data_IF_440770710218
#
_entry.id   IF_440770710218
#
_cell.length_a   1.000
_cell.length_b   1.000
_cell.length_c   1.000
_cell.angle_alpha   90.00
_cell.angle_beta   90.00
_cell.angle_gamma   90.00
#
_symmetry.space_group_name_H-M   'P 1'
#
loop_
_entity.id
_entity.type
_entity.pdbx_description
1 polymer ?
#
# COMPACT_ATOMS: atom_id res chain seq x y z
N UNK A 1 48.88 10.02 25.99
CA UNK A 1 47.32 9.25 25.56
C UNK A 1 46.14 9.96 24.76
N UNK A 2 46.42 9.80 23.47
CA UNK A 2 46.14 10.52 22.19
C UNK A 2 45.05 9.05 21.32
N UNK A 3 45.72 8.18 21.10
CA UNK A 3 45.10 6.81 20.18
C UNK A 3 44.05 5.91 21.22
N UNK A 4 43.64 5.99 22.21
CA UNK A 4 42.48 5.08 22.66
C UNK A 4 41.35 6.02 22.70
N UNK A 5 41.15 7.64 22.22
CA UNK A 5 39.70 7.71 22.08
C UNK A 5 39.00 7.72 21.08
N UNK A 6 39.52 7.48 19.97
CA UNK A 6 39.76 7.69 18.83
C UNK A 6 38.82 6.44 18.12
N UNK A 7 38.94 5.27 18.77
CA UNK A 7 38.79 3.93 18.68
C UNK A 7 37.13 3.51 19.01
N UNK A 8 36.76 4.06 20.28
CA UNK A 8 35.46 3.82 21.00
C UNK A 8 34.53 4.52 20.16
N UNK A 9 34.70 5.68 19.45
CA UNK A 9 33.76 6.39 18.75
C UNK A 9 33.42 5.79 17.45
N UNK A 10 34.36 4.75 16.97
CA UNK A 10 34.02 4.36 15.55
C UNK A 10 33.13 3.17 15.39
N UNK A 11 33.13 2.36 16.59
CA UNK A 11 32.27 1.45 17.11
C UNK A 11 31.07 1.58 17.42
N UNK A 12 30.60 3.28 18.60
CA UNK A 12 29.35 3.08 18.63
C UNK A 12 28.56 4.07 17.44
N UNK A 13 29.24 4.02 16.44
CA UNK A 13 28.26 5.10 15.31
C UNK A 13 28.46 3.43 14.30
N UNK A 14 29.01 2.73 14.24
CA UNK A 14 28.90 1.26 13.14
C UNK A 14 28.06 0.70 14.08
N UNK A 15 28.00 1.21 15.92
CA UNK A 15 26.74 0.21 16.00
C UNK A 15 25.23 1.01 16.04
N UNK A 16 25.02 1.73 15.97
CA UNK A 16 24.02 2.52 15.41
C UNK A 16 23.75 2.67 13.82
N UNK A 17 24.65 2.69 13.38
CA UNK A 17 23.90 1.57 12.06
C UNK A 17 23.71 1.03 11.49
N UNK A 18 24.23 -0.38 12.38
CA UNK A 18 23.90 -1.63 12.10
C UNK A 18 22.20 -1.89 13.13
N UNK A 19 22.05 -1.52 14.23
CA UNK A 19 21.07 -1.32 14.63
C UNK A 19 20.04 -0.55 13.68
N UNK A 20 20.06 0.04 12.47
CA UNK A 20 18.86 0.15 12.16
C UNK A 20 18.93 -0.46 10.63
N UNK A 21 19.58 -1.47 10.83
CA UNK A 21 19.53 -2.44 9.20
C UNK A 21 18.95 -4.02 9.85
N UNK A 22 18.51 -4.02 11.37
CA UNK A 22 17.84 -5.26 11.25
C UNK A 22 16.73 -4.97 11.43
N UNK A 23 15.80 -4.50 10.46
CA UNK A 23 14.07 -4.81 10.12
C UNK A 23 14.14 -6.45 10.36
N UNK A 24 14.23 -6.98 11.58
CA UNK A 24 13.41 -8.18 11.93
C UNK A 24 12.27 -8.16 10.72
N UNK A 25 12.68 -8.61 9.32
CA UNK A 25 11.52 -8.84 8.19
C UNK A 25 10.38 -8.74 8.89
N UNK A 26 9.26 -8.43 9.39
CA UNK A 26 7.69 -8.90 9.70
C UNK A 26 7.56 -9.51 9.24
N UNK A 27 7.39 -11.41 9.40
CA UNK A 27 6.73 -11.91 8.39
C UNK A 27 5.17 -11.35 8.07
N UNK A 28 4.68 -11.65 6.52
CA UNK A 28 3.55 -11.04 5.96
C UNK A 28 2.71 -11.56 7.01
N UNK A 29 1.43 -10.61 7.23
CA UNK A 29 0.28 -10.48 8.12
C UNK A 29 -0.38 -11.75 7.48
N UNK A 30 -1.17 -13.00 7.83
CA UNK A 30 -1.76 -14.02 7.37
C UNK A 30 -3.28 -14.17 8.11
N UNK A 31 -3.74 -13.31 8.73
CA UNK A 31 -4.45 -13.71 9.55
C UNK A 31 -6.20 -13.71 9.12
N UNK A 32 -5.96 -13.13 7.74
CA UNK A 32 -7.29 -12.95 6.86
C UNK A 32 -7.94 -14.04 6.28
N UNK A 33 -8.97 -15.25 6.78
CA UNK A 33 -9.23 -16.45 6.19
C UNK A 33 -10.60 -15.85 5.78
N UNK A 34 -11.14 -15.94 4.29
CA UNK A 34 -12.41 -16.65 4.06
C UNK A 34 -12.36 -18.25 4.03
N UNK A 35 -13.05 -18.65 4.60
CA UNK A 35 -13.85 -19.78 4.32
C UNK A 35 -14.55 -19.98 3.27
N UNK A 36 -14.18 -21.05 2.59
CA UNK A 36 -14.59 -21.95 1.79
C UNK A 36 -15.06 -23.39 2.17
N UNK A 37 -15.63 -24.62 0.92
CA UNK A 37 -16.40 -25.47 1.59
C UNK A 37 -15.35 -26.99 1.81
N UNK A 38 -14.24 -26.65 2.01
CA UNK A 38 -13.54 -27.54 2.42
C UNK A 38 -11.48 -27.10 2.97
N UNK A 39 -11.28 -28.23 2.85
CA UNK A 39 -9.64 -27.67 2.94
C UNK A 39 -9.07 -28.40 1.67
N UNK A 40 -8.16 -27.32 0.35
CA UNK A 40 -6.77 -26.77 0.87
C UNK A 40 -6.85 -25.10 0.65
N UNK A 41 -5.98 -24.93 1.56
CA UNK A 41 -5.65 -23.57 2.03
C UNK A 41 -4.44 -22.57 0.44
N UNK A 42 -5.13 -21.71 -0.32
CA UNK A 42 -4.69 -20.90 -0.94
C UNK A 42 -4.10 -19.58 -0.27
N UNK A 43 -3.04 -19.41 -0.48
CA UNK A 43 -2.36 -17.93 0.16
C UNK A 43 -2.41 -17.14 -0.73
N UNK A 44 -2.82 -15.88 -0.72
CA UNK A 44 -2.93 -14.65 -1.48
C UNK A 44 -1.94 -13.57 -0.88
N UNK A 45 -1.06 -13.15 -1.39
CA UNK A 45 0.19 -12.05 -1.29
C UNK A 45 -0.57 -11.11 -1.58
N UNK A 46 -1.09 -9.69 -0.45
CA UNK A 46 -1.65 -8.88 -0.90
C UNK A 46 -0.82 -7.67 -0.31
N UNK A 47 -0.38 -6.46 -1.24
CA UNK A 47 -0.04 -5.01 -0.96
C UNK A 47 -1.34 -4.61 -0.12
N UNK A 48 -0.54 -3.67 1.09
CA UNK A 48 -1.77 -3.41 2.44
C UNK A 48 -2.54 -2.14 1.44
N UNK A 49 -2.49 -1.74 0.42
CA UNK A 49 -3.39 -0.63 -0.29
C UNK A 49 -5.07 -1.78 -0.57
N UNK A 50 -4.40 -3.00 -1.02
CA UNK A 50 -5.27 -3.84 -1.82
C UNK A 50 -5.99 -4.82 -0.75
N UNK A 51 -6.11 -5.15 0.42
CA UNK A 51 -6.23 -5.61 1.32
C UNK A 51 -7.83 -6.08 1.37
N UNK A 52 -8.72 -4.87 1.74
CA UNK A 52 -10.16 -4.91 1.28
C UNK A 52 -10.96 -5.30 0.21
N UNK A 53 -9.88 -4.95 -0.76
CA UNK A 53 -10.49 -5.17 -2.60
C UNK A 53 -10.37 -6.51 -2.57
N UNK A 54 -9.48 -7.21 -1.91
CA UNK A 54 -8.94 -8.55 -2.60
C UNK A 54 -10.09 -9.32 -1.05
N UNK A 55 -10.18 -9.23 -0.10
CA UNK A 55 -11.10 -9.71 0.55
C UNK A 55 -12.57 -9.54 -0.01
N UNK A 56 -12.94 -8.31 -0.51
CA UNK A 56 -14.10 -8.55 -1.36
C UNK A 56 -14.45 -9.26 -2.65
N UNK A 57 -12.75 -9.28 -3.08
CA UNK A 57 -13.04 -10.54 -4.75
C UNK A 57 -12.97 -11.33 -4.43
N UNK A 58 -12.35 -11.92 -3.36
CA UNK A 58 -12.37 -13.82 -2.78
C UNK A 58 -13.70 -13.83 -2.19
N UNK A 59 -14.37 -12.80 -1.60
CA UNK A 59 -16.02 -13.09 -0.93
C UNK A 59 -16.62 -13.46 -1.99
N UNK A 60 -16.89 -12.44 -3.20
CA UNK A 60 -17.26 -12.71 -4.28
C UNK A 60 -16.99 -13.58 -4.89
N UNK A 61 -15.79 -14.07 -5.55
CA UNK A 61 -15.95 -15.35 -6.14
C UNK A 61 -16.14 -16.83 -5.23
N UNK A 62 -16.08 -16.94 -3.96
CA UNK A 62 -16.81 -18.10 -3.33
C UNK A 62 -18.35 -17.84 -2.84
N UNK A 63 -19.04 -16.44 -2.90
CA UNK A 63 -20.32 -16.99 -2.79
C UNK A 63 -21.13 -16.51 -3.82
N UNK A 64 -20.67 -16.19 -5.69
CA UNK A 64 -21.04 -16.55 -6.50
C UNK A 64 -21.10 -18.27 -6.62
N UNK A 65 -20.70 -18.68 -6.40
CA UNK A 65 -19.87 -20.32 -6.43
C UNK A 65 -18.64 -20.63 -7.63
N UNK A 66 -18.05 -19.55 -8.01
CA UNK A 66 -17.27 -19.49 -9.12
C UNK A 66 -16.30 -20.09 -8.88
N UNK A 67 -15.65 -19.54 -6.77
CA UNK A 67 -14.46 -20.66 -6.42
C UNK A 67 -14.98 -21.63 -5.19
N UNK A 68 -16.81 -21.88 -5.24
CA UNK A 68 -16.94 -22.94 -4.24
C UNK A 68 -16.76 -24.40 -4.38
N UNK A 69 -16.28 -24.66 -5.87
CA UNK A 69 -16.24 -26.23 -6.42
C UNK A 69 -15.00 -27.26 -6.31
N UNK A 70 -13.85 -25.99 -5.47
CA UNK A 70 -12.81 -26.82 -5.08
C UNK A 70 -12.65 -27.04 -3.22
N UNK A 71 -13.84 -26.42 -2.70
CA UNK A 71 -13.76 -26.18 -1.23
C UNK A 71 -12.51 -25.40 -0.47
N UNK A 72 -11.80 -24.61 -0.99
CA UNK A 72 -10.69 -24.09 -0.89
C UNK A 72 -10.76 -22.97 0.12
N UNK A 73 -9.90 -23.51 1.28
CA UNK A 73 -10.03 -21.68 2.13
C UNK A 73 -8.94 -20.66 1.21
N UNK A 74 -9.27 -19.34 1.76
CA UNK A 74 -8.30 -18.26 1.01
C UNK A 74 -7.56 -17.81 2.63
N UNK A 75 -6.57 -17.64 2.71
CA UNK A 75 -5.75 -16.74 3.36
C UNK A 75 -5.12 -15.54 2.99
N UNK A 76 -5.75 -14.48 2.87
CA UNK A 76 -4.77 -13.02 2.70
C UNK A 76 -3.43 -12.81 3.57
N UNK A 77 -2.40 -13.18 2.91
CA UNK A 77 -1.27 -12.42 3.67
C UNK A 77 -0.93 -10.94 3.08
N UNK A 78 -0.74 -10.27 4.38
CA UNK A 78 -0.82 -8.91 3.77
C UNK A 78 0.85 -8.07 4.21
N UNK A 79 1.14 -7.35 3.37
CA UNK A 79 2.59 -6.31 3.98
C UNK A 79 2.58 -5.14 2.99
N UNK A 80 4.13 -4.60 3.26
CA UNK A 80 4.70 -4.18 1.82
C UNK A 80 5.00 -4.64 0.79
N UNK A 81 4.72 -4.54 -0.60
CA UNK A 81 5.03 -5.39 -1.71
C UNK A 81 6.70 -5.87 -1.67
N UNK A 82 7.72 -4.99 -1.45
CA UNK A 82 9.11 -5.05 -0.55
C UNK A 82 9.19 -6.65 0.49
N UNK A 83 8.47 -6.17 1.30
CA UNK A 83 8.46 -7.64 2.14
C UNK A 83 7.78 -8.40 2.06
N UNK A 84 6.98 -8.50 1.28
CA UNK A 84 5.70 -9.88 0.77
C UNK A 84 6.85 -10.28 -0.06
N UNK A 85 7.67 -9.41 -1.20
CA UNK A 85 8.93 -10.43 -2.00
C UNK A 85 9.80 -10.98 -1.09
N UNK A 86 10.21 -10.50 -0.22
CA UNK A 86 11.46 -10.87 0.43
C UNK A 86 10.67 -12.48 1.27
N UNK A 87 9.96 -12.56 1.92
CA UNK A 87 9.07 -13.34 2.04
C UNK A 87 8.57 -14.71 1.14
N UNK A 88 8.76 -14.00 0.12
CA UNK A 88 8.48 -14.99 -1.23
C UNK A 88 9.75 -15.46 -2.00
N UNK A 89 10.59 -15.01 -1.06
CA UNK A 89 11.94 -15.64 -1.83
C UNK A 89 12.33 -15.31 -3.52
N UNK A 90 13.61 -15.30 -3.84
CA UNK A 90 14.35 -15.43 -4.85
C UNK A 90 14.78 -16.21 -5.69
N UNK A 91 14.58 -16.67 -6.90
CA UNK A 91 14.02 -15.55 -7.72
C UNK A 91 12.81 -16.22 -7.84
N UNK A 92 11.98 -17.95 -7.32
CA UNK A 92 10.75 -17.84 -7.15
C UNK A 92 10.13 -18.34 -6.18
N UNK A 93 9.18 -18.30 -5.47
CA UNK A 93 8.80 -18.97 -4.25
C UNK A 93 8.49 -20.40 -4.27
N UNK A 94 9.28 -20.78 -3.22
CA UNK A 94 8.62 -22.63 -3.08
C UNK A 94 7.27 -23.19 -3.78
N UNK A 95 7.00 -23.71 -4.49
CA UNK A 95 5.83 -24.72 -5.16
C UNK A 95 4.72 -24.58 -3.96
N UNK A 96 3.55 -24.13 -4.34
CA UNK A 96 2.63 -23.99 -3.54
C UNK A 96 2.63 -23.04 -2.11
N UNK A 97 3.61 -22.28 -1.88
CA UNK A 97 3.49 -21.01 -0.99
C UNK A 97 2.81 -20.12 -0.83
N UNK A 98 2.62 -19.74 -1.90
CA UNK A 98 1.59 -18.52 -2.64
C UNK A 98 0.98 -18.88 -3.85
N UNK A 99 -0.54 -18.69 -4.09
CA UNK A 99 -1.06 -18.89 -5.39
C UNK A 99 -1.29 -17.52 -6.15
N UNK A 100 -1.03 -16.44 -5.65
CA UNK A 100 -1.33 -15.10 -6.38
C UNK A 100 -0.23 -13.77 -5.63
N UNK A 101 -0.34 -13.18 -6.18
CA UNK A 101 0.30 -12.12 -5.59
C UNK A 101 0.14 -10.90 -6.33
N UNK A 102 -1.03 -9.71 -5.69
CA UNK A 102 -0.99 -8.56 -6.19
C UNK A 102 0.09 -7.30 -5.27
N UNK A 103 1.05 -7.07 -5.93
CA UNK A 103 2.05 -5.67 -5.99
C UNK A 103 1.19 -4.50 -6.27
N UNK A 104 1.58 -3.50 -5.24
CA UNK A 104 1.33 -2.32 -5.24
C UNK A 104 2.18 -1.33 -6.34
N UNK A 105 3.19 -2.11 -7.39
CA UNK A 105 3.98 -1.48 -7.97
C UNK A 105 3.92 -2.27 -9.55
N UNK A 106 5.05 -2.23 -10.32
CA UNK A 106 5.17 -3.18 -11.37
C UNK A 106 6.24 -5.00 -10.99
N UNK A 107 6.53 -4.78 -9.64
CA UNK A 107 7.33 -5.83 -9.09
C UNK A 107 6.64 -7.55 -9.76
N UNK A 108 5.40 -7.69 -9.37
CA UNK A 108 5.01 -8.52 -9.19
C UNK A 108 5.26 -9.45 -10.98
N UNK A 109 5.79 -8.69 -11.58
CA UNK A 109 6.58 -9.25 -13.94
C UNK A 109 7.76 -10.08 -13.27
N UNK A 110 8.83 -9.65 -11.84
CA UNK A 110 10.16 -10.70 -11.75
C UNK A 110 9.22 -12.17 -11.61
N UNK A 111 8.39 -12.48 -11.41
CA UNK A 111 8.06 -13.91 -10.96
C UNK A 111 7.26 -14.50 -13.16
N UNK A 112 7.57 -13.91 -13.61
CA UNK A 112 6.85 -14.09 -14.97
C UNK A 112 7.97 -15.57 -15.23
N UNK A 113 9.15 -15.73 -15.03
CA UNK A 113 9.92 -16.67 -15.56
C UNK A 113 9.80 -17.94 -14.34
N UNK A 114 9.06 -17.77 -13.34
CA UNK A 114 9.00 -18.54 -12.52
C UNK A 114 7.94 -20.37 -12.97
N UNK A 115 8.49 -21.88 -12.62
CA UNK A 115 7.32 -22.48 -12.85
C UNK A 115 6.35 -22.37 -12.93
N UNK A 116 5.29 -22.90 -13.48
CA UNK A 116 3.71 -23.03 -13.39
C UNK A 116 2.78 -21.13 -13.20
N UNK A 117 3.86 -20.37 -13.08
CA UNK A 117 3.22 -18.99 -12.69
C UNK A 117 2.81 -18.31 -14.41
N UNK A 118 1.61 -17.75 -14.16
CA UNK A 118 0.75 -17.03 -15.08
C UNK A 118 2.00 -15.62 -15.85
N UNK A 119 0.95 -15.26 -16.35
CA UNK A 119 1.45 -14.04 -17.13
C UNK A 119 1.19 -12.48 -15.92
N UNK A 120 2.49 -11.92 -15.78
CA UNK A 120 1.60 -10.50 -14.94
C UNK A 120 1.07 -9.47 -15.76
N UNK A 121 -0.01 -9.00 -15.01
CA UNK A 121 -0.69 -7.92 -15.68
C UNK A 121 -1.04 -6.86 -14.88
N UNK A 122 -1.38 -5.43 -15.40
CA UNK A 122 -1.91 -4.60 -14.46
C UNK A 122 -3.30 -4.39 -14.24
N UNK A 123 -3.18 -4.49 -12.74
CA UNK A 123 -5.04 -4.91 -12.14
C UNK A 123 -5.36 -3.38 -11.74
N UNK A 124 -4.29 -2.41 -11.38
CA UNK A 124 -4.74 -1.06 -11.04
C UNK A 124 -4.01 0.03 -11.23
N UNK A 125 -4.19 0.93 -11.52
CA UNK A 125 -3.35 2.75 -10.97
C UNK A 125 -3.76 2.95 -9.71
N UNK A 126 -2.83 2.87 -8.80
CA UNK A 126 -3.04 3.42 -7.35
C UNK A 126 -2.81 4.91 -6.95
N UNK A 127 -3.62 5.44 -6.61
CA UNK A 127 -3.46 7.00 -6.02
C UNK A 127 -3.39 7.51 -5.07
N UNK A 128 -2.26 7.78 -4.86
CA UNK A 128 -1.63 8.41 -3.22
C UNK A 128 -2.66 9.38 -2.86
N UNK A 129 -2.74 9.46 -1.52
CA UNK A 129 -3.70 10.33 -0.91
C UNK A 129 -3.06 10.92 0.57
N UNK A 130 -3.24 12.04 0.37
CA UNK A 130 -2.70 12.70 1.73
C UNK A 130 -3.85 12.84 2.75
N UNK A 131 -3.88 12.19 3.64
CA UNK A 131 -5.89 12.21 4.20
C UNK A 131 -4.97 12.53 6.26
N UNK A 132 -6.21 13.08 6.67
CA UNK A 132 -6.86 13.04 7.94
C UNK A 132 -8.31 12.74 8.30
N UNK A 133 -8.43 12.38 9.83
CA UNK A 133 -9.67 11.76 10.18
C UNK A 133 -10.20 13.32 10.34
N UNK A 134 -11.65 13.74 10.15
CA UNK A 134 -12.69 15.10 10.35
C UNK A 134 -12.63 14.79 12.08
N UNK A 135 -12.48 13.55 12.77
CA UNK A 135 -12.75 13.46 14.35
C UNK A 135 -11.60 14.07 14.89
N UNK A 136 -10.41 14.42 13.98
CA UNK A 136 -9.16 14.57 14.44
C UNK A 136 -8.74 15.75 14.39
N UNK A 137 -9.99 16.29 13.96
CA UNK A 137 -9.72 18.09 14.43
C UNK A 137 -9.31 18.71 12.40
N UNK A 138 -9.22 17.76 11.51
CA UNK A 138 -8.62 18.29 10.22
C UNK A 138 -10.06 18.32 9.36
N UNK A 139 -10.77 19.69 8.97
CA UNK A 139 -12.13 19.63 9.02
C UNK A 139 -11.83 20.29 7.43
N UNK A 140 -10.63 20.62 6.88
CA UNK A 140 -10.88 21.16 5.51
C UNK A 140 -9.36 20.78 4.97
N UNK A 141 -9.52 20.67 3.70
CA UNK A 141 -8.29 20.25 2.69
C UNK A 141 -6.86 21.33 3.24
N UNK A 142 -7.67 22.75 3.21
CA UNK A 142 -6.24 23.99 3.71
C UNK A 142 -5.76 23.34 5.00
N UNK A 143 -6.09 22.66 5.58
CA UNK A 143 -5.33 22.03 7.06
C UNK A 143 -4.31 21.20 6.24
N UNK A 144 -4.14 20.39 5.48
CA UNK A 144 -3.37 19.50 5.01
C UNK A 144 -2.24 20.54 3.62
N UNK A 145 -2.89 21.02 3.51
CA UNK A 145 -2.17 22.00 2.36
C UNK A 145 -2.34 23.09 2.14
N UNK A 146 -1.24 24.23 2.16
CA UNK A 146 -1.69 25.52 1.47
C UNK A 146 -1.87 25.74 0.32
N UNK A 147 -3.12 25.08 -0.37
CA UNK A 147 -4.27 25.52 -1.52
C UNK A 147 -5.36 24.46 -1.73
N UNK A 148 -6.83 25.16 -2.34
CA UNK A 148 -7.90 24.14 -2.88
C UNK A 148 -8.74 24.18 -1.84
N UNK A 149 -9.57 24.40 -1.55
CA UNK A 149 -11.00 23.91 -1.63
C UNK A 149 -11.57 22.64 -0.68
N UNK A 150 -12.27 23.09 0.50
CA UNK A 150 -12.86 21.91 0.57
C UNK A 150 -12.99 20.78 1.19
N UNK A 151 -13.80 19.41 1.70
CA UNK A 151 -13.20 18.26 2.03
C UNK A 151 -12.54 17.60 1.59
N UNK A 152 -12.34 17.54 0.06
CA UNK A 152 -11.38 16.84 -1.02
C UNK A 152 -11.04 17.90 -1.93
N UNK A 153 -9.24 17.56 -1.89
CA UNK A 153 -8.65 18.16 -3.20
C UNK A 153 -8.00 17.22 -3.98
N UNK A 154 -7.73 17.53 -5.15
CA UNK A 154 -7.19 16.99 -6.22
C UNK A 154 -6.08 17.55 -7.02
N UNK A 155 -5.09 17.01 -7.10
CA UNK A 155 -3.62 17.72 -7.77
C UNK A 155 -3.57 16.84 -8.91
N UNK A 156 -3.74 17.35 -9.88
CA UNK A 156 -3.25 16.56 -11.01
C UNK A 156 -2.27 17.35 -11.86
N UNK A 157 -1.99 18.19 -11.86
CA UNK A 157 -0.03 18.87 -11.97
C UNK A 157 1.13 18.45 -11.02
N UNK A 158 1.91 18.79 -11.99
CA UNK A 158 3.43 18.85 -10.74
C UNK A 158 3.04 19.32 -9.49
N UNK A 159 3.83 19.02 -8.55
CA UNK A 159 3.58 19.76 -6.84
C UNK A 159 4.64 20.68 -7.15
N UNK A 160 4.61 21.75 -6.12
CA UNK A 160 5.83 22.86 -5.31
C UNK A 160 5.10 24.26 -5.25
N UNK A 161 5.44 25.34 -5.14
CA UNK A 161 5.34 26.75 -4.80
C UNK A 161 3.54 26.90 -4.26
N UNK A 162 2.76 26.43 -4.67
CA UNK A 162 1.23 26.82 -4.74
C UNK A 162 0.85 25.65 -3.90
N UNK A 163 1.37 24.28 -3.76
CA UNK A 163 0.93 23.13 -2.54
C UNK A 163 1.99 23.03 -1.69
N UNK A 164 1.93 23.73 -0.57
CA UNK A 164 2.96 22.95 0.51
C UNK A 164 2.10 22.77 1.85
N UNK A 165 2.58 21.78 2.95
CA UNK A 165 2.17 20.91 3.72
C UNK A 165 2.10 22.33 5.03
N UNK A 166 0.78 22.12 5.30
CA UNK A 166 0.68 22.66 6.11
C UNK A 166 1.07 22.67 7.56
N UNK A 167 2.05 22.66 7.97
CA UNK A 167 2.77 22.19 9.36
C UNK A 167 2.42 22.52 10.84
N UNK A 168 1.41 23.70 10.44
CA UNK A 168 0.73 24.02 11.95
C UNK A 168 -0.36 23.68 11.84
N UNK A 169 -1.24 22.88 11.26
CA UNK A 169 -2.13 21.92 12.16
C UNK A 169 -1.58 20.25 11.65
N UNK A 170 -0.24 20.28 11.08
CA UNK A 170 0.09 18.50 10.77
C UNK A 170 1.71 18.92 11.59
N UNK A 171 1.83 18.57 12.59
CA UNK A 171 2.75 18.20 12.97
C UNK A 171 3.78 17.09 12.92
N UNK A 172 3.55 16.18 12.79
CA UNK A 172 3.82 14.86 12.22
C UNK A 172 3.20 14.11 11.21
N UNK A 173 3.92 14.06 10.50
CA UNK A 173 3.21 13.08 9.28
C UNK A 173 3.34 11.70 8.77
N UNK A 174 2.65 11.03 9.01
CA UNK A 174 2.64 9.54 8.83
C UNK A 174 3.00 9.01 7.24
N UNK A 175 4.29 8.40 7.15
CA UNK A 175 4.63 7.88 5.74
C UNK A 175 5.21 6.51 5.59
N UNK A 176 4.91 5.48 4.60
CA UNK A 176 5.35 4.41 4.92
C UNK A 176 6.64 4.66 4.02
N UNK A 177 7.83 3.64 4.57
CA UNK A 177 9.16 4.04 4.82
C UNK A 177 9.17 3.11 2.84
N UNK A 178 10.57 3.50 1.95
CA UNK A 178 10.41 3.10 1.03
C UNK A 178 10.60 1.78 0.26
N UNK A 179 10.67 0.70 1.36
CA UNK A 179 10.16 -0.55 0.83
C UNK A 179 8.54 -0.75 0.28
N UNK A 180 8.02 0.12 0.64
CA UNK A 180 6.52 0.21 0.15
C UNK A 180 6.33 1.35 -1.06
N UNK A 181 5.72 0.77 -2.40
CA UNK A 181 5.82 1.45 -3.26
C UNK A 181 4.84 2.96 -2.96
N UNK A 182 3.98 3.17 -2.00
CA UNK A 182 3.32 4.28 -1.57
C UNK A 182 3.88 4.86 -0.81
N UNK A 183 4.86 4.67 -0.15
CA UNK A 183 5.85 5.17 0.62
C UNK A 183 6.76 6.12 0.29
N UNK A 184 7.48 5.31 -1.11
CA UNK A 184 8.44 5.86 -1.89
C UNK A 184 7.30 7.29 -2.26
N UNK A 185 6.51 6.95 -3.12
CA UNK A 185 5.59 8.40 -3.66
C UNK A 185 5.37 9.13 -2.60
N UNK A 186 4.60 9.11 -1.16
CA UNK A 186 4.69 9.81 -0.21
C UNK A 186 5.65 10.59 0.20
N UNK A 187 7.24 9.78 0.14
CA UNK A 187 7.86 10.67 0.77
C UNK A 187 9.13 11.57 -0.44
N UNK A 188 8.58 11.00 -2.24
CA UNK A 188 8.96 12.12 -2.99
C UNK A 188 8.06 12.95 -3.10
N UNK A 189 6.70 13.46 -2.66
CA UNK A 189 5.91 14.32 -2.80
C UNK A 189 5.98 15.26 -1.54
N UNK A 190 6.23 14.55 -0.17
CA UNK A 190 6.72 15.54 0.84
C UNK A 190 8.03 16.25 0.44
N UNK A 191 8.82 16.05 -0.25
CA UNK A 191 9.92 16.31 -0.69
C UNK A 191 9.62 17.50 -1.36
N UNK A 192 9.01 17.36 -2.51
CA UNK A 192 8.63 18.44 -3.62
C UNK A 192 7.59 19.49 -3.10
N UNK A 193 6.70 19.45 -2.01
CA UNK A 193 5.95 20.41 -1.55
C UNK A 193 6.51 21.25 -0.65
N UNK A 194 7.92 20.61 0.03
CA UNK A 194 8.59 21.76 0.92
C UNK A 194 9.91 22.11 0.26
N UNK A 195 10.49 21.68 -0.96
CA UNK A 195 11.52 22.21 -1.37
C UNK A 195 12.34 22.04 -1.15
N UNK A 196 12.68 20.69 -0.64
CA UNK A 196 14.14 19.69 -0.30
C UNK A 196 14.63 18.53 -1.56
N UNK A 197 15.82 18.86 -1.55
CA UNK A 197 16.48 17.78 -2.58
C UNK A 197 17.10 16.48 -1.33
N UNK A 198 16.30 15.24 -1.65
CA UNK A 198 16.81 14.55 -0.80
C UNK A 198 18.27 14.36 -0.38
N UNK A 199 19.20 13.67 0.75
CA UNK A 199 18.21 13.58 2.21
C UNK A 199 18.95 14.74 3.66
N UNK A 200 18.22 14.47 4.28
CA UNK A 200 17.69 13.27 5.24
C UNK A 200 16.03 13.44 5.50
N UNK A 201 15.62 12.63 5.91
CA UNK A 201 14.43 12.52 6.63
C UNK A 201 13.52 13.62 7.08
N UNK A 202 12.24 14.16 6.35
CA UNK A 202 11.61 15.76 6.59
C UNK A 202 11.76 15.91 8.35
N UNK A 203 11.83 16.74 8.97
CA UNK A 203 11.37 17.48 9.96
C UNK A 203 10.08 16.93 10.47
N UNK A 204 9.10 17.07 9.29
CA UNK A 204 7.75 16.60 9.59
C UNK A 204 7.18 15.24 10.04
N UNK A 205 8.33 14.15 9.39
CA UNK A 205 8.31 13.21 9.59
C UNK A 205 8.84 12.47 11.02
N UNK A 206 9.66 13.90 11.02
CA UNK A 206 10.33 13.32 12.63
C UNK A 206 10.78 14.31 13.37
N UNK A 207 9.78 13.66 14.58
CA UNK A 207 10.09 15.05 15.81
C UNK A 207 10.21 14.87 16.60
N UNK A 208 11.91 15.77 16.50
CA UNK A 208 13.30 15.42 17.23
C UNK A 208 12.76 15.83 18.77
N UNK A 209 12.03 16.48 19.06
CA UNK A 209 11.79 16.80 20.75
C UNK A 209 11.10 15.92 21.48
N UNK A 210 10.67 14.72 20.59
CA UNK A 210 9.90 13.74 21.57
C UNK A 210 10.53 11.97 21.24
N UNK A 211 11.25 12.16 19.92
CA UNK A 211 11.87 11.08 19.50
C UNK A 211 10.89 10.66 18.47
N UNK A 212 9.51 10.86 18.10
CA UNK A 212 8.70 10.15 17.50
C UNK A 212 9.07 10.40 16.07
N UNK A 213 8.90 9.24 15.37
CA UNK A 213 9.19 9.31 13.84
C UNK A 213 7.38 8.58 13.00
N UNK A 214 7.11 9.44 12.35
CA UNK A 214 6.15 9.80 11.63
C UNK A 214 6.32 8.06 10.36
N UNK A 215 7.21 7.62 10.59
CA UNK A 215 7.82 6.13 9.81
C UNK A 215 7.01 5.00 10.01
N UNK A 216 6.70 4.24 8.85
CA UNK A 216 6.04 3.14 9.18
C UNK A 216 6.17 2.11 8.12
N UNK A 217 6.45 0.29 8.49
CA UNK A 217 7.20 0.10 7.44
C UNK A 217 5.69 -0.49 5.96
N UNK A 218 4.40 -0.21 6.35
CA UNK A 218 3.51 0.07 5.17
C UNK A 218 2.30 1.03 5.71
N UNK A 219 1.90 1.16 4.28
CA UNK A 219 0.36 2.02 4.43
C UNK A 219 -0.38 1.70 5.37
N UNK A 220 -0.98 0.69 5.59
CA UNK A 220 -1.25 -0.29 6.35
C UNK A 220 -1.02 0.16 7.98
N UNK A 221 0.10 0.39 8.78
CA UNK A 221 0.57 0.50 9.59
C UNK A 221 0.32 2.38 9.65
N UNK A 222 0.55 2.99 8.35
CA UNK A 222 0.29 4.57 8.22
C UNK A 222 -1.03 4.79 8.57
N UNK A 223 -2.11 4.14 8.02
CA UNK A 223 -3.63 4.37 8.20
C UNK A 223 -4.07 4.06 9.70
N UNK A 224 -3.44 2.75 9.70
CA UNK A 224 -3.79 2.97 11.65
C UNK A 224 -3.28 3.95 12.68
N UNK A 225 -2.02 4.46 12.16
CA UNK A 225 -1.08 4.98 13.10
C UNK A 225 -2.42 6.30 13.11
N UNK A 226 -2.61 6.99 11.96
CA UNK A 226 -3.38 8.23 12.07
C UNK A 226 -5.12 8.13 12.71
N UNK A 227 -5.52 6.91 12.59
CA UNK A 227 -6.43 6.77 13.49
C UNK A 227 -6.29 6.43 14.72
N UNK A 228 -5.22 6.74 15.35
CA UNK A 228 -5.38 6.89 16.89
C UNK A 228 -5.35 8.03 17.41
N UNK A 229 -5.24 9.11 16.77
CA UNK A 229 -5.46 10.48 17.28
C UNK A 229 -3.86 11.27 17.55
N UNK A 230 -2.78 10.01 17.41
CA UNK A 230 -1.31 10.88 18.29
C UNK A 230 -0.88 11.76 16.61
N UNK A 231 -1.17 10.67 15.46
CA UNK A 231 -0.83 11.55 14.38
C UNK A 231 -1.99 11.84 13.81
N UNK A 232 -2.08 13.29 13.10
CA UNK A 232 -3.27 13.71 12.86
C UNK A 232 -3.65 13.25 11.40
N UNK A 233 -2.63 13.32 10.44
CA UNK A 233 -2.48 13.03 9.38
C UNK A 233 -1.45 11.98 8.16
N UNK A 234 -1.04 12.09 7.22
CA UNK A 234 -0.65 11.00 6.70
C UNK A 234 -0.49 10.57 4.86
N UNK A 235 -0.05 9.99 4.45
CA UNK A 235 0.33 9.35 3.03
C UNK A 235 0.10 7.60 3.04
N UNK A 236 -1.38 7.54 2.41
CA UNK A 236 -1.84 6.44 2.05
C UNK A 236 -2.14 5.93 0.82
N UNK A 237 -2.97 4.83 0.58
CA UNK A 237 -3.65 4.69 -1.17
C UNK A 237 -5.09 5.47 -0.74
N UNK A 238 -5.66 5.85 -1.96
CA UNK A 238 -6.87 6.70 -1.77
C UNK A 238 -7.88 5.26 -1.71
N UNK A 239 -7.90 3.87 -1.70
CA UNK A 239 -8.53 2.87 -1.94
C UNK A 239 -8.94 2.15 -0.40
N UNK A 240 -7.87 2.88 0.60
CA UNK A 240 -7.96 2.57 2.49
C UNK A 240 -8.97 3.48 2.92
N UNK A 241 -9.49 4.58 2.52
CA UNK A 241 -10.03 5.46 2.91
C UNK A 241 -11.39 5.47 1.80
N UNK A 242 -11.41 4.62 0.50
CA UNK A 242 -12.55 4.54 -0.15
C UNK A 242 -13.96 3.47 0.25
N UNK A 243 -14.92 3.95 0.40
CA UNK A 243 -16.10 2.92 -0.05
C UNK A 243 -17.13 2.95 -0.91
N UNK A 244 -17.03 1.97 -1.80
CA UNK A 244 -18.11 1.90 -2.96
C UNK A 244 -17.46 2.86 -3.77
N UNK A 245 -16.63 3.24 -4.04
CA UNK A 245 -15.99 4.52 -5.27
C UNK A 245 -15.72 5.93 -4.76
N UNK A 246 -16.37 5.55 -3.93
CA UNK A 246 -16.31 7.10 -3.08
C UNK A 246 -15.55 7.59 -1.70
N UNK A 247 -15.14 8.48 -1.47
CA UNK A 247 -14.85 8.88 -0.23
C UNK A 247 -15.65 9.29 0.64
N UNK A 248 -15.98 8.36 2.14
CA UNK A 248 -16.98 9.65 2.48
C UNK A 248 -16.37 10.85 3.32
N UNK A 249 -17.01 12.00 3.29
CA UNK A 249 -16.28 13.36 3.18
C UNK A 249 -16.10 13.94 4.51
N UNK A 250 -17.70 13.01 5.34
CA UNK A 250 -18.01 12.94 6.93
C UNK A 250 -16.84 12.44 7.51
N UNK A 251 -15.86 11.77 7.40
CA UNK A 251 -15.03 10.83 8.26
C UNK A 251 -13.86 11.32 7.31
N UNK A 252 -13.29 11.69 6.46
CA UNK A 252 -11.99 12.39 5.87
C UNK A 252 -12.17 13.49 5.52
N UNK A 253 -10.81 14.11 5.08
CA UNK A 253 -10.32 15.14 4.43
C UNK A 253 -9.03 14.66 3.70
N UNK A 254 -9.40 14.84 2.66
CA UNK A 254 -7.90 14.52 2.09
C UNK A 254 -7.41 15.20 0.77
N UNK A 255 -6.57 14.99 0.68
CA UNK A 255 -5.69 15.86 -1.03
C UNK A 255 -5.66 14.18 -1.77
N UNK A 256 -5.93 14.30 -3.26
CA UNK A 256 -5.51 13.04 -4.20
C UNK A 256 -4.81 13.28 -5.07
N UNK A 257 -3.43 12.74 -5.21
CA UNK A 257 -2.33 13.06 -6.29
C UNK A 257 -2.79 12.11 -7.64
N UNK A 258 -3.27 12.66 -8.48
CA UNK A 258 -3.65 11.99 -9.84
C UNK A 258 -3.01 12.22 -10.77
N UNK A 259 -1.82 13.16 -10.81
CA UNK A 259 -0.69 12.94 -12.14
C UNK A 259 0.06 11.70 -12.09
N UNK A 260 0.38 11.22 -13.45
CA UNK A 260 0.62 10.10 -13.54
C UNK A 260 2.12 9.82 -12.95
N UNK A 261 2.78 10.70 -12.81
CA UNK A 261 3.95 10.66 -11.76
C UNK A 261 3.67 10.45 -10.51
N UNK A 262 2.65 10.65 -10.56
CA UNK A 262 2.33 9.81 -8.90
C UNK A 262 1.86 8.43 -8.77
N UNK A 263 1.09 8.62 -9.70
CA UNK A 263 0.43 7.31 -9.06
C UNK A 263 0.92 5.48 -9.67
N UNK A 264 0.56 4.30 -9.19
CA UNK A 264 1.34 3.66 -9.32
C UNK A 264 0.38 2.52 -10.07
N UNK A 265 1.22 2.54 -11.12
CA UNK A 265 0.70 0.93 -12.14
C UNK A 265 1.17 -0.38 -10.95
N UNK A 266 0.01 -1.33 -10.77
CA UNK A 266 0.23 -2.04 -9.95
C UNK A 266 -0.36 -3.28 -10.72
N UNK A 267 0.50 -4.62 -10.78
CA UNK A 267 0.69 -5.81 -11.37
C UNK A 267 0.44 -6.83 -10.43
N UNK A 268 -0.57 -7.49 -10.81
CA UNK A 268 -0.68 -9.14 -10.21
C UNK A 268 -0.22 -10.55 -11.24
N UNK A 269 0.46 -11.37 -10.45
CA UNK A 269 0.32 -12.54 -10.93
C UNK A 269 0.03 -13.89 -10.26
N UNK A 270 -0.48 -15.31 -10.78
CA UNK A 270 -0.49 -15.99 -10.30
C UNK A 270 0.84 -16.80 -10.34
N UNK A 271 0.91 -17.02 -8.84
CA UNK A 271 2.39 -18.03 -8.77
C UNK A 271 2.58 -19.80 -8.76
N UNK A 272 1.03 -20.08 -8.55
CA UNK A 272 1.75 -21.83 -9.32
C UNK A 272 0.48 -22.27 -10.12
N UNK A 273 0.37 -23.11 -10.43
CA UNK A 273 -0.48 -23.99 -11.03
C UNK A 273 -1.94 -24.73 -10.28
N UNK A 274 -2.20 -24.97 -8.34
CA UNK A 274 -2.85 -25.40 -8.20
C UNK A 274 -4.01 -25.71 -8.52
N UNK A 275 -4.92 -26.42 -8.12
CA UNK A 275 -6.52 -26.84 -9.04
C UNK A 275 -7.49 -25.37 -8.07
N UNK A 276 -7.18 -24.87 -7.10
CA UNK A 276 -7.51 -23.49 -6.12
C UNK A 276 -7.08 -22.57 -6.91
N UNK A 277 -5.86 -22.47 -6.90
CA UNK A 277 -5.41 -21.25 -7.81
C UNK A 277 -6.02 -20.98 -8.83
N UNK A 278 -6.01 -21.85 -9.72
CA UNK A 278 -6.42 -22.23 -11.41
C UNK A 278 -8.13 -21.73 -11.56
N UNK A 279 -8.93 -21.83 -10.55
CA UNK A 279 -9.91 -21.40 -10.40
C UNK A 279 -10.32 -20.11 -9.67
N UNK A 280 -9.13 -19.77 -9.19
CA UNK A 280 -9.43 -17.97 -8.54
C UNK A 280 -8.90 -17.48 -9.96
N UNK A 281 -7.53 -17.75 -10.65
CA UNK A 281 -7.72 -17.07 -11.94
C UNK A 281 -8.31 -17.30 -12.98
N UNK A 282 -8.66 -18.06 -13.20
CA UNK A 282 -10.31 -18.30 -14.09
C UNK A 282 -11.18 -17.46 -13.54
N UNK A 283 -11.54 -16.92 -12.53
CA UNK A 283 -12.33 -16.03 -12.30
C UNK A 283 -12.05 -14.76 -12.47
N UNK A 284 -11.00 -14.43 -12.00
CA UNK A 284 -10.10 -13.24 -12.85
C UNK A 284 -10.07 -13.00 -14.10
N UNK A 285 -9.38 -13.60 -14.69
CA UNK A 285 -10.03 -13.56 -15.94
C UNK A 285 -10.93 -13.34 -16.92
N UNK A 286 -12.41 -14.27 -16.41
CA UNK A 286 -13.64 -14.03 -16.35
C UNK A 286 -14.22 -12.74 -16.10
N UNK A 287 -13.77 -11.95 -15.29
CA UNK A 287 -13.59 -10.57 -14.55
C UNK A 287 -13.33 -9.35 -15.90
N UNK A 288 -12.06 -10.02 -15.90
CA UNK A 288 -11.08 -8.92 -17.07
C UNK A 288 -11.70 -9.41 -18.37
N UNK A 289 -12.36 -10.35 -18.83
CA UNK A 289 -13.18 -10.36 -20.13
C UNK A 289 -13.97 -9.90 -20.58
N UNK A 290 -14.93 -8.98 -19.37
CA UNK A 290 -16.44 -8.76 -19.39
C UNK A 290 -16.18 -6.96 -20.11
N UNK A 291 -16.79 -6.92 -20.54
CA UNK A 291 -17.19 -4.83 -20.47
C UNK A 291 -16.76 -3.80 -19.91
N UNK A 292 -16.55 -2.62 -19.52
CA UNK A 292 -16.48 -1.98 -18.63
C UNK A 292 -17.17 -1.35 -18.66
N UNK A 293 -18.56 -1.38 -18.75
CA UNK A 293 -20.01 -1.19 -18.65
C UNK A 293 -20.38 -2.05 -17.50
N UNK A 294 -20.12 -3.44 -17.39
CA UNK A 294 -20.85 -4.55 -16.63
C UNK A 294 -20.19 -4.17 -15.31
N UNK A 295 -21.39 -4.40 -14.54
CA UNK A 295 -21.20 -4.41 -12.98
C UNK A 295 -19.69 -5.17 -12.53
N UNK A 296 -20.16 -6.48 -12.88
CA UNK A 296 -19.28 -7.70 -12.49
C UNK A 296 -17.74 -7.34 -13.19
N UNK A 297 -17.57 -6.46 -14.01
CA UNK A 297 -16.21 -6.04 -14.74
C UNK A 297 -15.23 -5.96 -13.64
N UNK A 298 -13.31 -6.01 -14.24
CA UNK A 298 -12.62 -5.62 -13.46
C UNK A 298 -12.58 -4.18 -13.23
N UNK A 299 -12.87 -3.16 -14.50
CA UNK A 299 -12.94 -2.35 -14.66
C UNK A 299 -13.79 -1.94 -13.39
N UNK A 300 -15.37 -2.13 -13.31
CA UNK A 300 -16.22 -1.70 -11.85
C UNK A 300 -15.52 -1.92 -10.99
N UNK A 301 -15.10 -3.47 -10.45
CA UNK A 301 -14.82 -3.42 -9.44
C UNK A 301 -13.18 -2.48 -9.29
N UNK A 302 -12.17 -2.46 -9.67
CA UNK A 302 -11.26 -0.94 -9.66
C UNK A 302 -12.15 0.00 -9.45
N UNK A 303 -13.31 0.57 -10.19
CA UNK A 303 -13.35 2.29 -9.55
C UNK A 303 -14.35 1.71 -8.18
N UNK A 304 -15.14 1.01 -8.13
CA UNK A 304 -15.39 0.71 -6.93
C UNK A 304 -14.66 0.96 -5.76
N UNK A 305 -13.09 0.30 -5.56
CA UNK A 305 -12.61 0.51 -4.99
C UNK A 305 -11.46 1.68 -4.96
N UNK A 306 -11.75 2.87 -5.49
CA UNK A 306 -11.05 3.51 -5.97
C UNK A 306 -9.88 3.65 -6.58
N UNK A 307 -9.57 2.71 -7.12
CA UNK A 307 -8.65 2.67 -8.47
C UNK A 307 -8.87 3.28 -9.54
N UNK A 308 -7.86 3.89 -9.79
CA UNK A 308 -7.95 3.91 -11.82
C UNK A 308 -7.83 2.47 -12.53
N UNK A 309 -8.62 2.35 -13.32
CA UNK A 309 -8.56 1.47 -14.18
C UNK A 309 -7.54 1.29 -15.56
N UNK A 310 -6.66 0.52 -15.50
CA UNK A 310 -5.42 0.88 -16.51
C UNK A 310 -5.67 0.86 -17.97
#
# INVERSE_FOLDING_TARGET
>A
MRSKLVLFSLCVMAAVFVLAASSSWAAPNCTIQIPGFGSPDVKIAVAANFVAAASQLITDCVSTGSCSTTGANYIICSDSTGNLRAAMGTPCPTDGQYGYFFAADTSAAIYSGCPNAGSPWSYARGVPVFFGYRNGGITDASQLIEQTSGVAATINTTVGGNYTINTTDSCLIAVADTTAPYGVKGQALISEMIGITIPPIPACVYDSSTGAHGLFPNIGAVFAAIGTGAIKSGFVGKSQICSNGEVNPSIYTYVQFTNDAYTLDQKAIRLNSSTEVTVFDNYITYKRGLTGSDPDSWAAFAIKNCYIYP
#
